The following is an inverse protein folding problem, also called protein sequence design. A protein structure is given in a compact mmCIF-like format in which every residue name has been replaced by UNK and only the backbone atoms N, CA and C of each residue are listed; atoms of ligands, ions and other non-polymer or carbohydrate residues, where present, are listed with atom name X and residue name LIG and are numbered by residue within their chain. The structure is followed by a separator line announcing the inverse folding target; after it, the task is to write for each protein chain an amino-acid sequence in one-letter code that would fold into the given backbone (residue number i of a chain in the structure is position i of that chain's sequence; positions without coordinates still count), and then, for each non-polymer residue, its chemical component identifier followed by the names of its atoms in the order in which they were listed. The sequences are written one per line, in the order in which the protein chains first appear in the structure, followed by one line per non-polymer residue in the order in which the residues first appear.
data_IF_376149654148
#
_entry.id   IF_376149654148
#
_cell.length_a   1.000
_cell.length_b   1.000
_cell.length_c   1.000
_cell.angle_alpha   90.00
_cell.angle_beta   90.00
_cell.angle_gamma   90.00
#
_symmetry.space_group_name_H-M   'P 1'
#
loop_
_entity.id
_entity.type
_entity.pdbx_description
1 polymer ?
#
# COMPACT_ATOMS: atom_id res chain seq x y z
N UNK A 1 5.55 0.00 19.42
CA UNK A 1 5.54 1.09 18.56
C UNK A 1 5.58 -0.19 17.43
N UNK A 2 4.77 -0.66 17.34
CA UNK A 2 4.19 -2.40 16.30
C UNK A 2 3.70 -2.31 15.37
N UNK A 3 2.80 -1.14 15.13
CA UNK A 3 2.09 -0.73 14.05
C UNK A 3 2.61 -0.19 12.90
N UNK A 4 3.37 0.46 12.87
CA UNK A 4 4.48 1.57 11.92
C UNK A 4 5.51 1.19 11.63
N UNK A 5 6.39 -0.10 12.10
CA UNK A 5 7.83 -0.44 11.69
C UNK A 5 7.49 -1.75 11.23
N UNK A 6 6.62 -2.30 11.46
CA UNK A 6 6.82 -3.96 10.94
C UNK A 6 5.80 -4.37 9.91
N UNK A 7 4.70 -3.73 10.35
CA UNK A 7 3.39 -3.92 9.47
C UNK A 7 3.30 -3.78 8.16
N UNK A 8 3.57 -2.05 8.82
CA UNK A 8 3.93 -1.47 6.88
C UNK A 8 4.77 -1.81 6.03
N UNK A 9 6.22 -1.95 6.74
CA UNK A 9 7.17 -3.04 5.91
C UNK A 9 7.29 -4.00 5.47
N UNK A 10 6.32 -4.74 6.01
CA UNK A 10 5.79 -6.20 5.69
C UNK A 10 5.71 -6.01 4.31
N UNK A 11 4.15 -5.00 4.32
CA UNK A 11 3.36 -5.08 2.96
C UNK A 11 4.28 -4.15 1.71
N UNK A 12 4.99 -3.33 2.09
CA UNK A 12 5.87 -2.81 1.35
C UNK A 12 6.59 -4.10 0.80
N UNK A 13 7.54 -4.80 1.26
CA UNK A 13 8.52 -5.79 1.24
C UNK A 13 7.39 -6.58 0.17
N UNK A 14 6.36 -7.46 0.77
CA UNK A 14 5.99 -7.96 -0.21
C UNK A 14 5.22 -7.54 -1.81
N UNK A 15 5.03 -6.35 -1.63
CA UNK A 15 4.08 -5.76 -2.81
C UNK A 15 5.66 -5.91 -3.50
N UNK A 16 6.76 -5.52 -3.08
CA UNK A 16 7.91 -5.24 -4.06
C UNK A 16 8.32 -6.25 -4.71
N UNK A 17 8.33 -7.80 -3.93
CA UNK A 17 8.35 -9.19 -4.55
C UNK A 17 7.45 -9.44 -5.48
N UNK A 18 5.96 -8.67 -5.40
CA UNK A 18 4.86 -9.05 -6.44
C UNK A 18 5.49 -8.17 -7.31
N UNK A 19 6.01 -6.78 -7.54
CA UNK A 19 5.87 -6.00 -9.02
C UNK A 19 6.97 -5.68 -9.18
N UNK A 20 8.00 -6.24 -8.68
CA UNK A 20 9.33 -5.65 -9.23
C UNK A 20 9.75 -6.69 -10.41
N UNK A 21 10.19 -5.92 -11.50
CA UNK A 21 10.47 -6.25 -12.87
C UNK A 21 9.08 -6.33 -13.49
N UNK A 22 8.26 -6.33 -13.37
CA UNK A 22 6.67 -6.27 -13.59
C UNK A 22 6.17 -4.54 -14.30
N UNK A 23 5.66 -4.18 -15.57
CA UNK A 23 5.26 -3.07 -15.52
C UNK A 23 4.35 -1.93 -14.44
N UNK A 24 4.24 -2.99 -13.12
CA UNK A 24 4.13 -2.10 -12.03
C UNK A 24 4.82 -1.92 -11.47
N UNK A 25 6.13 -2.18 -11.58
CA UNK A 25 7.38 -1.16 -10.53
C UNK A 25 7.38 -0.27 -10.86
N UNK A 26 7.18 0.23 -12.13
CA UNK A 26 7.50 2.04 -12.47
C UNK A 26 5.82 3.14 -12.14
N UNK A 27 5.02 2.61 -11.76
CA UNK A 27 3.85 3.20 -11.31
C UNK A 27 3.46 3.64 -9.83
N UNK A 28 3.01 4.34 -9.75
CA UNK A 28 2.71 4.86 -8.53
C UNK A 28 1.90 4.27 -7.68
N UNK A 29 2.01 3.89 -6.34
CA UNK A 29 0.79 3.14 -5.18
C UNK A 29 -0.50 3.32 -5.88
N UNK A 30 -1.13 4.60 -5.96
CA UNK A 30 -2.80 4.46 -6.61
C UNK A 30 -2.67 3.74 -7.90
N UNK A 31 -1.76 3.87 -8.90
CA UNK A 31 -2.31 3.67 -10.35
C UNK A 31 -2.18 2.25 -10.16
N UNK A 32 -0.94 1.63 -9.41
CA UNK A 32 -1.05 -0.07 -8.74
C UNK A 32 -2.25 -0.26 -8.20
N UNK A 33 -3.19 0.16 -7.04
CA UNK A 33 -4.06 -0.42 -6.75
C UNK A 33 -4.97 -0.06 -8.03
N UNK A 34 -5.66 1.22 -8.12
CA UNK A 34 -6.38 1.05 -9.82
C UNK A 34 -5.95 -0.17 -11.03
N UNK A 35 -4.73 -0.53 -11.08
CA UNK A 35 -4.57 -1.30 -12.36
C UNK A 35 -4.67 -2.98 -11.31
N UNK A 36 -4.60 -3.10 -10.41
CA UNK A 36 -4.88 -4.35 -9.54
C UNK A 36 -6.28 -4.81 -8.94
N UNK A 37 -7.20 -3.59 -8.27
CA UNK A 37 -8.31 -3.71 -8.76
C UNK A 37 -8.55 -4.38 -9.52
N UNK A 38 -8.54 -4.57 -10.66
CA UNK A 38 -9.50 -5.25 -12.42
C UNK A 38 -10.67 -5.67 -11.84
N UNK A 39 -11.27 -4.51 -12.61
CA UNK A 39 -12.84 -4.25 -12.37
C UNK A 39 -13.66 -4.99 -11.16
N UNK A 40 -13.21 -5.52 -9.86
CA UNK A 40 -13.19 -6.41 -8.82
C UNK A 40 -12.67 -7.34 -9.21
N UNK A 41 -11.78 -7.86 -9.64
CA UNK A 41 -11.35 -9.21 -10.06
C UNK A 41 -10.02 -9.12 -8.94
N UNK A 42 -9.77 -9.00 -8.00
CA UNK A 42 -8.38 -8.29 -7.49
C UNK A 42 -7.00 -9.39 -7.29
N UNK A 43 -6.23 -8.15 -8.11
CA UNK A 43 -4.82 -9.19 -8.37
C UNK A 43 -3.92 -9.58 -7.20
N UNK A 44 -3.31 -10.27 -7.59
CA UNK A 44 -2.57 -10.27 -6.27
C UNK A 44 -1.64 -9.44 -5.18
N UNK A 45 -1.26 -8.35 -6.07
CA UNK A 45 -0.43 -6.70 -5.39
C UNK A 45 -1.38 -6.19 -5.00
N UNK A 46 -2.95 -6.11 -5.33
CA UNK A 46 -3.72 -5.18 -4.75
C UNK A 46 -4.01 -5.22 -2.85
N UNK A 47 -3.99 -5.94 -2.22
CA UNK A 47 -3.75 -5.94 -1.24
C UNK A 47 -2.47 -5.30 -0.06
N UNK A 48 -1.68 -5.81 -0.67
CA UNK A 48 0.01 -5.30 -0.07
C UNK A 48 -0.66 -3.90 0.02
N UNK A 49 -0.60 -3.14 -2.15
CA UNK A 49 -0.72 -1.90 -2.29
C UNK A 49 -1.54 -1.30 -1.78
N UNK A 50 -3.16 -1.76 -1.38
CA UNK A 50 -3.98 -0.79 -0.72
C UNK A 50 -3.54 -0.83 0.84
N UNK A 51 -2.62 -1.48 1.51
CA UNK A 51 -2.37 -1.86 3.03
C UNK A 51 -1.35 -0.51 2.66
N UNK A 52 -0.47 -0.52 2.20
CA UNK A 52 0.77 0.58 2.05
C UNK A 52 -0.04 1.51 2.19
N UNK A 53 -0.91 1.97 1.05
CA UNK A 53 -1.57 3.51 0.92
C UNK A 53 -2.20 3.55 2.09
N UNK A 54 -3.30 2.59 2.92
CA UNK A 54 -4.44 2.79 3.73
C UNK A 54 -3.32 3.21 5.60
N UNK A 55 -2.23 2.74 5.14
CA UNK A 55 -1.28 3.24 6.89
C UNK A 55 -0.91 4.01 5.95
N UNK A 56 -0.22 5.06 5.01
CA UNK A 56 0.26 6.13 4.55
C UNK A 56 -0.70 7.16 5.03
N UNK A 57 -1.76 7.37 4.60
CA UNK A 57 -2.77 8.02 4.46
C UNK A 57 -3.41 8.39 6.13
N UNK A 58 -3.39 7.54 7.16
CA UNK A 58 -3.85 7.05 8.16
C UNK A 58 -2.63 8.23 9.15
N UNK A 59 -1.40 8.12 8.71
CA UNK A 59 -0.84 9.03 9.69
C UNK A 59 -0.97 10.46 9.07
N UNK A 60 -0.77 10.65 7.66
CA UNK A 60 -1.17 12.04 7.20
C UNK A 60 -2.35 12.82 7.73
N UNK A 61 -3.46 11.53 8.05
CA UNK A 61 -4.84 12.35 8.94
C UNK A 61 -4.28 12.47 10.59
N UNK A 62 -2.69 12.23 10.77
CA UNK A 62 -2.91 12.27 12.30
C UNK A 62 -2.09 13.88 12.32
N UNK A 63 -2.86 15.06 12.45
CA UNK A 63 -2.03 16.17 13.07
C UNK A 63 -1.25 15.83 15.11
N UNK A 64 -0.12 16.16 15.41
CA UNK A 64 -0.06 16.66 16.67
C UNK A 64 -1.29 17.91 17.72
N UNK A 65 -1.71 16.84 18.23
CA UNK A 65 -3.57 17.77 18.99
C UNK A 65 -4.69 17.44 18.04
N UNK A 66 -4.75 16.87 16.96
CA UNK A 66 -5.94 16.27 16.43
C UNK A 66 -7.28 15.70 17.58
N UNK A 67 -8.39 15.31 17.52
CA UNK A 67 -9.31 14.81 17.87
C UNK A 67 -9.86 13.98 16.95
N UNK A 68 -10.39 12.56 17.34
CA UNK A 68 -11.37 12.09 16.28
C UNK A 68 -13.01 12.29 16.48
#
# INVERSE_FOLDING_TARGET
EYHWGKHHRAYVDNLDKQIVGTELDTKSLEEIILATYNKGDLLPPFNNAAQVWNHEFFWESMKPGGGG
#
